data_IF_760505048659
#
_entry.id   IF_760505048659
#
_cell.length_a   1.000
_cell.length_b   1.000
_cell.length_c   1.000
_cell.angle_alpha   90.00
_cell.angle_beta   90.00
_cell.angle_gamma   90.00
#
_symmetry.space_group_name_H-M   'P 1'
#
loop_
_entity.id
_entity.type
_entity.pdbx_description
1 polymer ?
#
# COMPACT_ATOMS: atom_id res chain seq x y z
N UNK A 1 -9.37 -1.42 -1.01
CA UNK A 1 -9.83 -1.89 0.23
C UNK A 1 -11.49 -1.80 0.64
N UNK A 2 -12.22 -3.41 -0.15
CA UNK A 2 -13.57 -2.99 -0.22
C UNK A 2 -14.30 -3.18 1.24
N UNK A 3 -13.77 -3.15 2.07
CA UNK A 3 -14.24 -3.42 3.48
C UNK A 3 -14.47 -2.37 4.31
N UNK A 4 -13.62 -0.68 3.32
CA UNK A 4 -14.28 0.59 4.52
C UNK A 4 -12.90 0.82 6.02
N UNK A 5 -12.51 -0.29 6.43
CA UNK A 5 -11.73 -0.45 7.42
C UNK A 5 -11.03 0.43 7.81
N UNK A 6 -10.20 0.63 6.62
CA UNK A 6 -8.43 1.23 6.95
C UNK A 6 -9.12 2.94 6.82
N UNK A 7 -8.09 3.55 7.17
CA UNK A 7 -8.02 5.00 7.55
C UNK A 7 -6.88 5.56 6.12
N UNK A 8 -7.13 6.90 6.05
CA UNK A 8 -6.52 7.07 4.94
C UNK A 8 -4.80 6.67 4.55
N UNK A 9 -4.50 7.04 5.85
CA UNK A 9 -2.69 5.93 5.68
C UNK A 9 -2.66 4.79 5.99
N UNK A 10 -3.46 4.21 5.84
CA UNK A 10 -3.49 2.57 6.32
C UNK A 10 -3.40 1.63 4.87
N UNK A 11 -2.71 0.86 4.98
CA UNK A 11 -2.69 -0.25 3.97
C UNK A 11 -3.27 -1.73 4.41
N UNK A 12 -3.67 -2.90 3.66
CA UNK A 12 -3.87 -4.25 4.47
C UNK A 12 -2.72 -5.06 3.41
N UNK A 13 -1.63 -5.54 3.88
CA UNK A 13 -0.74 -6.15 2.70
C UNK A 13 -0.70 -7.75 3.06
N UNK A 14 -0.62 -8.49 1.99
CA UNK A 14 -0.52 -9.62 2.36
C UNK A 14 -0.03 -10.67 1.16
N UNK A 15 1.07 -11.38 1.84
CA UNK A 15 1.78 -12.06 0.72
C UNK A 15 1.76 -13.58 0.69
N UNK A 16 2.31 -14.62 0.03
CA UNK A 16 2.97 -16.39 0.46
C UNK A 16 2.84 -16.37 1.50
N UNK A 17 3.90 -15.67 2.10
CA UNK A 17 4.34 -16.06 3.36
C UNK A 17 3.84 -15.31 5.18
N UNK A 18 2.44 -14.88 4.44
CA UNK A 18 2.09 -13.78 5.50
C UNK A 18 1.75 -12.36 5.23
N UNK A 19 0.86 -11.73 6.66
CA UNK A 19 0.67 -10.24 6.50
C UNK A 19 1.72 -9.60 6.96
N UNK A 20 2.09 -8.28 6.24
CA UNK A 20 2.97 -7.48 6.64
C UNK A 20 2.38 -6.44 8.08
N UNK A 21 2.54 -5.74 8.52
CA UNK A 21 2.44 -4.39 9.59
C UNK A 21 3.37 -3.63 9.94
N UNK A 22 2.97 -2.69 10.61
CA UNK A 22 4.02 -1.20 10.50
C UNK A 22 4.29 -0.31 9.60
N UNK A 23 4.98 0.32 9.82
CA UNK A 23 5.02 1.27 8.42
C UNK A 23 5.69 0.47 7.65
N UNK A 24 5.56 1.20 5.91
CA UNK A 24 6.35 0.41 5.11
C UNK A 24 6.23 1.41 3.80
N UNK A 25 7.06 1.92 3.11
CA UNK A 25 7.07 2.35 1.67
C UNK A 25 6.82 2.23 0.82
N UNK A 26 5.51 2.97 -0.18
CA UNK A 26 5.19 2.08 -1.28
C UNK A 26 5.51 3.28 -1.91
N UNK A 27 5.90 2.83 -3.27
CA UNK A 27 6.17 3.65 -4.55
C UNK A 27 5.61 2.79 -6.18
N UNK A 28 5.33 3.93 -6.81
CA UNK A 28 5.46 2.88 -8.18
C UNK A 28 6.31 3.73 -9.65
N UNK A 29 6.68 2.51 -10.28
CA UNK A 29 7.78 2.99 -11.23
C UNK A 29 7.39 3.30 -12.57
N UNK A 30 7.17 4.00 -13.11
CA UNK A 30 8.35 5.31 -12.84
C UNK A 30 7.39 6.62 -12.23
N UNK A 31 7.98 6.80 -10.54
CA UNK A 31 7.24 7.72 -10.62
C UNK A 31 9.05 9.33 -10.54
N UNK A 32 8.18 10.29 -10.80
CA UNK A 32 8.79 11.65 -10.88
C UNK A 32 8.57 12.83 -9.96
N UNK A 33 8.14 12.52 -9.16
CA UNK A 33 8.07 13.15 -7.95
C UNK A 33 8.79 13.02 -6.88
N UNK A 34 8.77 13.43 -6.03
CA UNK A 34 9.10 12.79 -4.56
C UNK A 34 7.43 12.69 -3.70
N UNK A 35 6.48 13.16 -3.56
CA UNK A 35 5.59 13.09 -4.09
C UNK A 35 4.64 11.91 -4.37
N UNK A 36 5.83 10.99 -5.26
CA UNK A 36 4.96 9.97 -5.52
C UNK A 36 5.71 8.91 -4.64
N UNK A 37 6.21 8.61 -3.60
CA UNK A 37 6.76 7.90 -2.49
C UNK A 37 6.00 8.31 -1.28
N UNK A 38 5.14 7.36 -0.75
CA UNK A 38 4.46 6.95 0.40
C UNK A 38 4.90 6.47 1.60
N UNK A 39 4.92 6.73 2.68
CA UNK A 39 5.33 5.98 3.60
C UNK A 39 4.13 5.71 4.46
N UNK A 40 3.36 4.74 5.02
CA UNK A 40 2.00 4.47 5.21
C UNK A 40 2.18 3.51 6.22
N UNK A 41 0.93 2.89 7.07
CA UNK A 41 0.54 1.78 7.88
C UNK A 41 0.41 0.80 7.77
N UNK A 42 1.14 -0.43 7.48
CA UNK A 42 0.60 -1.56 7.15
C UNK A 42 -0.59 -2.50 8.10
N UNK A 43 -1.57 -2.23 8.25
CA UNK A 43 -2.46 -2.91 8.89
C UNK A 43 -2.97 -4.08 8.25
N UNK A 44 -3.22 -5.02 8.87
CA UNK A 44 -3.72 -6.09 8.56
C UNK A 44 -5.68 -6.31 9.03
N UNK A 45 -6.32 -6.78 7.76
CA UNK A 45 -7.53 -7.01 8.17
C UNK A 45 -7.99 -8.49 7.30
N UNK A 46 -8.50 -9.36 8.66
CA UNK A 46 -9.03 -10.90 8.41
C UNK A 46 -9.55 -11.15 7.04
N UNK A 47 -11.01 -10.18 6.84
CA UNK A 47 -11.80 -10.08 5.75
C UNK A 47 -11.70 -9.83 4.57
N UNK A 48 -9.78 -9.81 3.98
CA UNK A 48 -9.40 -9.12 3.02
C UNK A 48 -8.90 -10.44 2.42
N UNK A 49 -8.49 -11.83 3.29
CA UNK A 49 -8.03 -12.56 2.87
C UNK A 49 -8.44 -13.04 1.84
N UNK A 50 -9.75 -13.79 2.21
CA UNK A 50 -10.59 -14.42 1.00
C UNK A 50 -10.76 -13.44 -0.18
N UNK A 51 -10.75 -12.24 -0.69
CA UNK A 51 -10.23 -11.60 -2.05
C UNK A 51 -8.68 -11.41 -2.19
N UNK A 52 -7.72 -12.22 -1.97
CA UNK A 52 -6.52 -12.10 -2.49
C UNK A 52 -6.53 -13.61 -3.52
N UNK A 53 -7.98 -14.63 -2.88
CA UNK A 53 -7.84 -16.07 -3.75
C UNK A 53 -6.56 -16.21 -3.82
N UNK A 54 -6.42 -17.38 -5.03
CA UNK A 54 -5.14 -17.55 -5.28
C UNK A 54 -3.52 -16.40 -6.00
N UNK A 55 -3.67 -15.33 -6.15
CA UNK A 55 -3.23 -14.49 -6.26
C UNK A 55 -1.88 -14.48 -5.03
N UNK A 56 -1.73 -14.82 -4.08
CA UNK A 56 -0.96 -15.20 -3.13
C UNK A 56 -0.08 -13.40 -2.78
N UNK A 57 -0.21 -12.73 -3.23
CA UNK A 57 0.12 -11.13 -3.29
C UNK A 57 -0.96 -10.40 -3.49
N UNK A 58 -1.32 -9.29 -2.60
CA UNK A 58 -2.07 -8.44 -2.60
C UNK A 58 -1.86 -7.04 -1.82
N UNK A 59 -1.77 -6.03 -2.02
CA UNK A 59 -2.23 -4.56 -1.43
C UNK A 59 -3.67 -4.24 -1.46
N UNK A 60 -3.86 -3.38 -0.36
CA UNK A 60 -5.36 -3.27 -0.37
C UNK A 60 -5.13 -1.85 -0.16
N UNK A 61 -5.53 -0.50 -0.69
CA UNK A 61 -5.31 0.63 -0.38
C UNK A 61 -6.86 1.39 0.13
N UNK A 62 -6.81 2.16 1.35
CA UNK A 62 -8.00 2.57 1.83
C UNK A 62 -9.03 3.08 0.41
N UNK A 63 -10.26 3.05 0.63
CA UNK A 63 -11.36 3.97 0.07
C UNK A 63 -11.76 5.21 0.65
N UNK A 64 -11.13 5.46 2.03
CA UNK A 64 -11.06 6.57 2.65
C UNK A 64 -10.22 7.60 2.08
N UNK A 65 -9.88 9.19 2.42
CA UNK A 65 -9.13 10.22 1.75
C UNK A 65 -9.90 11.10 0.90
N UNK A 66 -8.82 12.04 0.30
CA UNK A 66 -9.45 13.38 -0.21
C UNK A 66 -9.32 12.18 -1.92
N UNK A 67 -8.30 12.19 -1.91
CA UNK A 67 -7.91 11.11 -3.24
C UNK A 67 -7.43 9.53 -2.90
N UNK A 68 -7.33 8.89 -4.12
CA UNK A 68 -7.09 7.89 -4.39
C UNK A 68 -5.66 7.59 -3.59
N UNK A 69 -5.01 6.78 -2.99
CA UNK A 69 -3.60 6.54 -2.63
C UNK A 69 -2.88 6.01 -4.31
N UNK A 70 -3.68 5.45 -5.28
CA UNK A 70 -3.23 4.96 -6.33
C UNK A 70 -2.69 6.31 -7.38
N UNK A 71 -3.83 7.39 -7.19
CA UNK A 71 -3.53 8.30 -8.49
C UNK A 71 -2.57 9.11 -7.60
N UNK A 72 -2.65 9.21 -5.77
CA UNK A 72 -1.09 9.43 -5.58
C UNK A 72 0.01 9.86 -5.72
N UNK A 73 0.08 7.84 -6.11
CA UNK A 73 1.45 7.44 -6.40
C UNK A 73 1.24 6.99 -8.05
N UNK A 74 2.12 8.18 -8.77
CA UNK A 74 2.50 8.39 -9.65
C UNK A 74 1.30 8.48 -10.52
N UNK A 75 -0.18 8.91 -10.11
CA UNK A 75 -1.21 8.81 -11.34
C UNK A 75 -1.49 7.57 -11.57
N UNK A 76 -1.36 6.93 -10.44
CA UNK A 76 -1.79 4.81 -10.75
C UNK A 76 -3.28 4.87 -10.61
N UNK A 77 -3.92 3.77 -11.27
CA UNK A 77 -5.06 2.90 -10.69
C UNK A 77 -4.96 1.59 -10.41
N UNK A 78 -5.91 0.75 -10.64
CA UNK A 78 -6.08 -0.88 -9.95
C UNK A 78 -6.42 -1.43 -11.15
N UNK A 79 -6.13 -1.24 -12.62
CA UNK A 79 -6.32 -1.67 -13.22
C UNK A 79 -4.76 -3.24 -13.71
N UNK A 80 -3.67 -3.58 -13.05
CA UNK A 80 -3.06 -3.81 -13.26
C UNK A 80 -2.04 -3.45 -12.71
N UNK A 81 -1.79 -2.07 -12.13
CA UNK A 81 -0.75 -1.63 -11.04
C UNK A 81 0.08 -2.49 -9.89
N UNK A 82 1.46 -2.36 -10.38
CA UNK A 82 2.56 -3.28 -9.44
C UNK A 82 3.20 -2.10 -8.50
N UNK A 83 2.93 -2.12 -7.22
CA UNK A 83 3.64 -1.30 -6.40
C UNK A 83 5.13 -2.07 -5.71
N UNK A 84 6.23 -1.20 -5.74
CA UNK A 84 7.15 -1.57 -4.99
C UNK A 84 7.04 -0.91 -3.37
N UNK A 85 7.07 -1.94 -2.80
CA UNK A 85 6.96 -1.71 -1.21
C UNK A 85 8.12 -2.34 -0.58
N UNK A 86 8.25 -1.15 0.31
CA UNK A 86 9.62 -1.84 1.64
C UNK A 86 9.74 -1.53 2.80
N UNK A 87 9.85 -2.23 3.85
CA UNK A 87 10.04 -2.44 5.26
C UNK A 87 11.65 -1.86 6.04
N UNK A 88 12.55 -1.54 4.91
CA UNK A 88 13.77 -1.40 5.63
C UNK A 88 13.40 -0.22 6.01
N UNK A 89 14.13 -0.21 7.29
CA UNK A 89 14.27 1.27 8.00
C UNK A 89 14.65 2.25 8.22
N UNK A 90 16.54 1.94 6.96
CA UNK A 90 17.06 3.14 6.42
C UNK A 90 16.42 3.67 5.31
N UNK A 91 15.37 3.30 4.94
CA UNK A 91 14.91 3.84 3.68
C UNK A 91 13.18 4.52 3.93
N UNK A 92 12.35 4.16 5.39
CA UNK A 92 11.71 4.54 5.59
C UNK A 92 11.75 5.64 6.42
N UNK A 93 12.83 5.92 7.14
CA UNK A 93 13.13 6.78 7.81
C UNK A 93 13.73 7.66 7.84
N UNK A 94 14.28 7.65 5.96
CA UNK A 94 15.05 8.83 5.41
C UNK A 94 13.78 9.64 4.72
N UNK A 95 12.58 9.30 4.66
CA UNK A 95 11.24 9.95 4.13
C UNK A 95 10.49 10.24 4.96
N UNK A 96 10.39 9.56 6.30
CA UNK A 96 9.96 10.53 7.35
C UNK A 96 9.88 11.84 7.98
N UNK A 97 11.83 12.11 7.75
CA UNK A 97 12.48 13.07 8.07
C UNK A 97 12.02 14.40 7.52
#
# INVERSE_FOLDING_TARGET
DPTGIHKSDEVCIILDSGQISGKVLVYRNPGLHFGDIHVLNATYVEALETKVGNSKYAIFFPTSGQRSLADEIAGGDFDGDMYWVSRNPQVVDIVED
#
